data_IF_365370534485
#
_entry.id   IF_365370534485
#
_cell.length_a   1.000
_cell.length_b   1.000
_cell.length_c   1.000
_cell.angle_alpha   90.00
_cell.angle_beta   90.00
_cell.angle_gamma   90.00
#
_symmetry.space_group_name_H-M   'P 1'
#
loop_
_entity.id
_entity.type
_entity.pdbx_description
1 polymer ?
#
# COMPACT_ATOMS: atom_id res chain seq x y z
N UNK A 1 -5.36 4.94 -11.58
CA UNK A 1 -5.41 3.93 -10.57
C UNK A 1 -5.38 2.61 -12.18
N UNK A 2 -6.15 2.78 -13.21
CA UNK A 2 -6.43 1.62 -14.32
C UNK A 2 -4.41 1.71 -14.73
N UNK A 3 -3.93 2.35 -14.92
CA UNK A 3 -2.41 2.26 -15.05
C UNK A 3 -1.68 1.61 -14.37
N UNK A 4 -1.99 2.04 -13.04
CA UNK A 4 -1.15 1.47 -11.56
C UNK A 4 -1.11 -0.49 -11.73
N UNK A 5 -2.56 -0.59 -11.66
CA UNK A 5 -2.82 -1.67 -11.83
C UNK A 5 -1.68 -3.17 -12.62
N UNK A 6 -1.74 -2.12 -14.03
CA UNK A 6 -0.85 -2.90 -14.61
C UNK A 6 0.52 -2.92 -14.49
N UNK A 7 0.82 -1.73 -13.99
CA UNK A 7 2.20 -1.84 -13.42
C UNK A 7 2.65 -2.95 -12.29
N UNK A 8 1.70 -3.01 -11.35
CA UNK A 8 2.19 -3.85 -10.11
C UNK A 8 1.85 -5.42 -10.27
N UNK A 9 0.79 -5.69 -11.68
CA UNK A 9 0.42 -6.92 -11.71
C UNK A 9 2.44 -7.10 -12.50
N UNK A 10 2.39 -6.39 -13.28
CA UNK A 10 3.62 -6.84 -14.15
C UNK A 10 4.84 -7.45 -13.18
N UNK A 11 4.93 -6.04 -12.42
CA UNK A 11 6.20 -6.56 -11.09
C UNK A 11 5.87 -7.45 -10.21
N UNK A 12 4.75 -7.74 -10.23
CA UNK A 12 4.34 -9.01 -8.97
C UNK A 12 4.78 -10.43 -9.48
N UNK A 13 4.19 -10.57 -11.19
CA UNK A 13 4.09 -11.44 -11.98
C UNK A 13 5.96 -11.30 -12.25
N UNK A 14 6.30 -10.64 -12.42
CA UNK A 14 7.71 -10.89 -12.64
C UNK A 14 8.74 -11.50 -11.48
N UNK A 15 8.16 -10.62 -10.45
CA UNK A 15 9.03 -11.24 -8.64
C UNK A 15 8.78 -12.97 -9.04
N UNK A 16 7.23 -12.66 -8.97
CA UNK A 16 6.91 -14.19 -8.69
C UNK A 16 7.98 -15.51 -9.94
N UNK A 17 8.00 -15.04 -11.33
CA UNK A 17 9.07 -15.94 -11.94
C UNK A 17 10.05 -16.19 -10.82
N UNK A 18 10.77 -15.01 -10.97
CA UNK A 18 12.14 -14.94 -10.38
C UNK A 18 12.20 -15.48 -9.45
N UNK A 19 11.32 -16.03 -8.42
CA UNK A 19 11.67 -16.32 -7.32
C UNK A 19 10.48 -17.68 -6.92
N UNK A 20 10.57 -18.37 -7.90
CA UNK A 20 10.08 -20.01 -7.77
C UNK A 20 8.95 -19.84 -7.29
N UNK A 21 7.95 -19.24 -8.07
CA UNK A 21 6.38 -19.30 -7.85
C UNK A 21 5.69 -18.28 -7.15
N UNK A 22 6.36 -18.01 -5.57
CA UNK A 22 6.19 -17.33 -4.49
C UNK A 22 5.91 -15.55 -4.89
N UNK A 23 4.69 -15.41 -3.80
CA UNK A 23 4.57 -14.03 -3.87
C UNK A 23 5.93 -13.29 -2.75
N UNK A 24 6.17 -12.13 -3.33
CA UNK A 24 6.86 -11.50 -2.44
C UNK A 24 6.04 -11.27 -1.29
N UNK A 25 6.87 -10.80 -0.29
CA UNK A 25 5.91 -10.34 1.03
C UNK A 25 5.64 -8.77 1.23
N UNK A 26 7.17 -7.87 0.93
CA UNK A 26 7.13 -6.31 1.16
C UNK A 26 7.31 -5.88 -0.18
N UNK A 27 7.43 -4.51 -0.45
CA UNK A 27 8.10 -3.87 -1.35
C UNK A 27 8.32 -2.76 -1.02
N UNK A 28 9.63 -2.44 -0.82
CA UNK A 28 10.10 -1.18 -0.16
C UNK A 28 9.95 -0.43 -1.55
N UNK A 29 9.42 0.85 -1.82
CA UNK A 29 9.53 1.79 -2.78
C UNK A 29 9.50 3.61 -2.16
N UNK A 30 10.04 4.26 -3.05
CA UNK A 30 9.72 5.76 -2.99
C UNK A 30 8.77 6.58 -3.78
N UNK A 31 8.25 6.97 -3.03
CA UNK A 31 7.30 8.56 -3.53
C UNK A 31 7.99 9.74 -3.84
N UNK A 32 7.89 10.39 -5.03
CA UNK A 32 8.45 11.26 -5.77
C UNK A 32 7.14 12.19 -5.47
N UNK A 33 6.95 13.62 -5.16
CA UNK A 33 6.30 14.55 -5.55
C UNK A 33 5.66 15.14 -7.39
N UNK A 34 7.40 15.33 -7.85
CA UNK A 34 6.86 15.39 -9.44
C UNK A 34 6.42 14.27 -10.38
N UNK A 35 6.63 13.39 -10.16
CA UNK A 35 5.64 11.61 -11.63
C UNK A 35 4.62 11.53 -10.81
N UNK A 36 4.31 11.91 -9.38
CA UNK A 36 2.68 12.00 -8.84
C UNK A 36 1.79 12.95 -9.39
N UNK A 37 2.78 14.34 -9.94
CA UNK A 37 2.01 15.50 -10.59
C UNK A 37 2.25 15.00 -12.00
N UNK A 38 2.89 14.37 -12.44
CA UNK A 38 2.93 14.50 -13.92
C UNK A 38 2.02 13.41 -14.24
N UNK A 39 1.51 12.33 -13.73
CA UNK A 39 0.95 11.00 -13.73
C UNK A 39 -0.59 11.39 -13.22
N UNK A 40 -1.07 12.17 -12.35
CA UNK A 40 -2.11 12.69 -11.66
C UNK A 40 -2.06 11.05 -10.68
N UNK A 41 -0.97 10.83 -9.80
CA UNK A 41 -0.98 9.69 -8.99
C UNK A 41 -0.75 8.25 -8.98
N UNK A 42 -0.03 8.51 -10.42
CA UNK A 42 0.03 6.78 -10.92
C UNK A 42 0.84 5.70 -10.15
N UNK A 43 2.03 6.48 -9.33
CA UNK A 43 2.93 5.76 -8.08
C UNK A 43 2.34 5.34 -6.44
N UNK A 44 1.63 6.53 -6.56
CA UNK A 44 0.53 6.63 -5.05
C UNK A 44 -0.50 5.06 -5.66
N UNK A 45 -0.80 5.70 -6.47
CA UNK A 45 -2.06 4.45 -6.60
C UNK A 45 -1.42 2.60 -7.10
N UNK A 46 -0.05 2.76 -6.88
CA UNK A 46 0.45 1.53 -7.40
C UNK A 46 0.87 0.71 -6.37
N UNK A 47 0.82 1.96 -4.55
CA UNK A 47 1.00 1.50 -3.36
C UNK A 47 -0.42 0.88 -2.92
N UNK A 48 -1.74 2.01 -3.30
CA UNK A 48 -2.85 1.57 -3.25
C UNK A 48 -3.25 -0.18 -3.52
N UNK A 49 -2.98 -0.23 -4.91
CA UNK A 49 -3.22 -1.38 -5.33
C UNK A 49 -1.81 -2.71 -4.85
N UNK A 50 -0.88 -2.50 -4.54
CA UNK A 50 -0.09 -3.52 -3.44
C UNK A 50 -1.01 -3.83 -2.91
N UNK A 51 -1.50 -3.11 -1.97
CA UNK A 51 -2.06 -3.59 -0.45
C UNK A 51 -3.65 -3.81 -0.74
N UNK A 52 -4.02 -4.04 -1.91
CA UNK A 52 -5.34 -4.08 -2.20
C UNK A 52 -6.40 -3.57 -1.81
N UNK A 53 -6.34 -1.93 -1.73
CA UNK A 53 -7.38 -0.83 -1.52
C UNK A 53 -7.47 -0.25 -2.79
N UNK A 54 -8.67 0.57 -2.95
CA UNK A 54 -9.17 1.02 -3.91
C UNK A 54 -9.51 2.98 -3.32
N UNK A 55 -8.98 3.92 -4.08
CA UNK A 55 -9.32 5.05 -4.34
C UNK A 55 -10.75 5.44 -4.27
N UNK A 56 -11.48 6.13 -3.08
CA UNK A 56 -12.77 6.56 -4.00
C UNK A 56 -13.21 8.32 -3.91
N UNK A 57 -13.83 8.73 -4.58
CA UNK A 57 -14.40 10.19 -5.09
C UNK A 57 -14.84 10.33 -3.99
N UNK A 58 -15.56 11.28 -3.12
CA UNK A 58 -16.82 11.81 -2.77
C UNK A 58 -17.54 12.91 -3.97
N UNK A 59 -19.11 13.45 -3.49
CA UNK A 59 -19.89 13.80 -4.26
C UNK A 59 -18.90 15.29 -5.16
N UNK A 60 -18.04 15.95 -4.73
CA UNK A 60 -17.10 16.82 -5.04
C UNK A 60 -15.50 16.57 -5.77
N UNK A 61 -15.75 15.28 -5.80
CA UNK A 61 -14.67 14.90 -6.90
C UNK A 61 -12.95 14.47 -5.59
N UNK A 62 -13.53 14.95 -4.97
CA UNK A 62 -12.47 15.13 -3.73
C UNK A 62 -12.27 13.77 -3.68
N UNK A 63 -10.10 12.67 -3.77
CA UNK A 63 -9.96 11.51 -3.42
C UNK A 63 -9.43 11.25 -1.68
N UNK A 64 -10.23 11.37 -0.57
CA UNK A 64 -10.25 11.52 1.02
C UNK A 64 -10.35 10.26 1.45
N UNK A 65 -10.99 8.99 0.99
CA UNK A 65 -11.36 7.63 1.15
C UNK A 65 -10.64 6.84 0.24
N UNK A 66 -10.27 5.42 1.01
CA UNK A 66 -10.16 4.55 0.23
C UNK A 66 -11.12 3.14 0.77
N UNK A 67 -11.49 2.29 -0.51
CA UNK A 67 -12.26 0.56 -0.04
C UNK A 67 -11.35 -0.36 -0.42
N UNK A 68 -11.54 -0.98 0.52
CA UNK A 68 -10.86 -2.36 0.37
C UNK A 68 -11.52 -3.16 -0.98
N UNK A 69 -10.51 -3.62 -1.27
CA UNK A 69 -10.76 -4.68 -2.51
C UNK A 69 -10.58 -5.93 -2.05
N UNK A 70 -11.85 -6.91 -2.59
CA UNK A 70 -11.74 -7.85 -2.28
C UNK A 70 -10.53 -9.59 -2.21
N UNK A 71 -10.10 -10.27 -1.47
CA UNK A 71 -9.32 -11.39 -1.78
C UNK A 71 -9.41 -11.93 -3.12
N UNK A 72 -10.71 -11.94 -3.60
CA UNK A 72 -11.45 -12.31 -5.00
C UNK A 72 -11.05 -11.67 -6.64
N UNK A 73 -11.60 -10.06 -5.97
CA UNK A 73 -11.10 -9.26 -6.98
C UNK A 73 -9.56 -9.03 -7.35
N UNK A 74 -9.09 -9.13 -5.66
CA UNK A 74 -6.88 -8.98 -6.00
C UNK A 74 -6.66 -9.89 -6.91
N UNK A 75 -6.57 -11.25 -6.73
CA UNK A 75 -7.06 -12.30 -7.57
C UNK A 75 -5.38 -13.05 -6.38
N UNK A 76 -4.99 -12.27 -5.28
CA UNK A 76 -3.30 -13.12 -5.08
C UNK A 76 -3.38 -12.10 -3.71
N UNK A 77 -2.45 -12.68 -2.98
CA UNK A 77 -2.18 -12.18 -1.48
C UNK A 77 -1.97 -10.37 -1.40
N UNK A 78 -2.85 -9.90 -0.16
CA UNK A 78 -1.83 -8.57 -0.06
C UNK A 78 -0.49 -8.48 0.25
N UNK A 79 0.46 -7.24 -1.00
CA UNK A 79 1.26 -7.29 -0.63
C UNK A 79 1.73 -6.20 0.58
N UNK A 80 2.68 -6.43 1.51
CA UNK A 80 2.97 -4.92 2.58
C UNK A 80 4.14 -4.33 1.48
N UNK A 81 3.78 -3.14 2.03
CA UNK A 81 4.91 -1.87 1.65
C UNK A 81 5.63 -1.14 2.76
N UNK A 82 6.53 -1.03 2.33
CA UNK A 82 7.60 -0.02 2.91
C UNK A 82 7.64 1.45 1.98
N UNK A 83 6.91 2.59 2.41
CA UNK A 83 7.20 3.59 1.93
C UNK A 83 7.83 4.78 2.07
N UNK A 84 8.57 5.04 1.37
CA UNK A 84 9.42 6.20 1.46
C UNK A 84 9.28 7.61 0.72
N UNK A 85 8.40 8.39 1.27
CA UNK A 85 8.43 9.62 0.67
C UNK A 85 8.95 10.76 0.66
N UNK A 86 9.76 11.33 -0.42
CA UNK A 86 10.49 12.22 -0.33
C UNK A 86 9.64 13.65 0.10
N UNK A 87 10.70 14.62 0.71
CA UNK A 87 10.62 15.62 1.06
C UNK A 87 8.94 16.58 0.68
N UNK A 88 9.54 16.69 -0.71
CA UNK A 88 8.74 17.58 -1.83
C UNK A 88 7.69 16.85 -1.85
N UNK A 89 7.18 15.51 -1.73
CA UNK A 89 6.03 14.61 -2.07
C UNK A 89 4.68 14.74 -0.05
N UNK A 90 5.89 15.11 1.26
CA UNK A 90 5.61 15.25 1.82
C UNK A 90 4.72 16.48 1.81
N UNK A 91 5.55 17.38 1.42
CA UNK A 91 5.20 18.70 1.19
C UNK A 91 3.54 19.61 0.83
N UNK A 92 3.53 18.20 -0.28
CA UNK A 92 2.28 18.66 -1.32
C UNK A 92 1.39 17.89 -1.29
N UNK A 93 1.61 16.68 -0.71
CA UNK A 93 0.52 15.52 -0.61
C UNK A 93 0.50 14.51 0.77
N UNK A 94 0.91 15.82 1.40
CA UNK A 94 0.19 15.20 3.03
C UNK A 94 -1.25 14.26 3.30
N UNK A 95 -1.89 15.24 2.49
CA UNK A 95 -3.29 14.29 2.67
C UNK A 95 -3.29 13.21 2.01
N UNK A 96 -2.47 12.92 0.82
CA UNK A 96 -2.54 11.47 0.55
C UNK A 96 -1.68 10.69 1.28
N UNK A 97 -0.51 10.71 2.18
CA UNK A 97 0.25 10.33 3.10
C UNK A 97 -0.41 10.15 4.05
N UNK A 98 -1.43 10.61 4.55
CA UNK A 98 -2.59 10.45 5.58
C UNK A 98 -3.78 9.19 5.07
N UNK A 99 -4.05 9.45 4.12
CA UNK A 99 -5.27 8.19 3.31
C UNK A 99 -4.10 7.36 3.07
N UNK A 100 -3.19 6.99 3.08
CA UNK A 100 -2.12 5.71 2.96
C UNK A 100 -1.97 5.15 4.01
N UNK A 101 -1.59 5.50 4.76
CA UNK A 101 -1.46 5.44 6.62
C UNK A 101 -2.69 4.67 6.60
N UNK A 102 -3.67 5.40 6.78
CA UNK A 102 -5.25 5.14 6.90
C UNK A 102 -5.34 3.57 6.43
N UNK A 103 -5.06 3.76 4.72
CA UNK A 103 -5.61 2.61 4.03
C UNK A 103 -4.55 1.53 4.42
N UNK A 104 -3.05 1.39 5.26
CA UNK A 104 -2.01 0.06 5.74
C UNK A 104 -3.07 -0.12 6.66
N UNK A 105 -2.91 0.49 7.42
CA UNK A 105 -3.82 0.49 9.33
C UNK A 105 -4.94 -0.57 9.39
N UNK A 106 -6.14 -0.11 7.94
CA UNK A 106 -7.08 -0.68 7.62
C UNK A 106 -7.11 -1.79 7.32
N UNK A 107 -6.15 -2.24 6.04
CA UNK A 107 -5.69 -3.33 5.33
C UNK A 107 -5.22 -4.71 6.88
N UNK A 108 -4.42 -4.22 7.44
CA UNK A 108 -3.58 -4.24 8.66
C UNK A 108 -4.76 -5.14 9.85
N UNK A 109 -6.09 -4.96 9.61
CA UNK A 109 -6.89 -5.07 10.73
C UNK A 109 -8.14 -6.04 10.00
N UNK A 110 -8.01 -6.49 8.48
CA UNK A 110 -9.01 -7.09 8.56
C UNK A 110 -8.39 -8.44 8.43
N UNK A 111 -9.82 -9.29 9.06
CA UNK A 111 -10.46 -10.93 9.18
C UNK A 111 -9.79 -11.95 7.96
N UNK A 112 -8.22 -11.66 7.36
CA UNK A 112 -8.34 -12.46 6.63
C UNK A 112 -7.16 -13.47 7.04
N UNK A 113 -6.36 -14.47 6.23
CA UNK A 113 -5.68 -15.49 6.30
C UNK A 113 -4.27 -14.52 6.45
N UNK A 114 -3.15 -14.93 7.12
CA UNK A 114 -2.01 -14.29 7.37
C UNK A 114 -1.01 -14.62 6.13
N UNK A 115 -1.56 -15.95 5.26
CA UNK A 115 -0.82 -16.11 4.25
C UNK A 115 -1.30 -15.49 2.52
N UNK A 116 -2.92 -15.01 3.00
CA UNK A 116 -2.99 -14.03 2.23
C UNK A 116 -2.99 -12.49 2.24
N UNK A 117 -2.73 -12.18 3.58
CA UNK A 117 -2.77 -10.82 4.13
C UNK A 117 -1.01 -10.93 4.81
N UNK A 118 0.07 -10.57 3.89
CA UNK A 118 1.25 -10.10 4.61
C UNK A 118 1.33 -8.81 5.29
N UNK A 119 0.31 -7.65 5.13
CA UNK A 119 0.39 -6.42 5.64
C UNK A 119 0.10 -6.97 7.34
N UNK A 120 -0.91 -7.95 7.09
CA UNK A 120 -1.67 -8.41 8.81
C UNK A 120 -0.61 -9.21 9.40
N UNK A 121 0.47 -9.81 8.80
CA UNK A 121 1.17 -11.21 9.01
C UNK A 121 2.19 -10.59 9.90
N UNK A 122 2.63 -9.21 8.92
CA UNK A 122 4.16 -8.74 9.40
C UNK A 122 3.87 -7.68 10.77
N UNK A 123 3.06 -7.04 10.28
CA UNK A 123 2.33 -6.24 11.78
C UNK A 123 2.19 -6.90 13.04
N UNK A 124 0.93 -8.07 13.48
CA UNK A 124 0.82 -8.69 13.76
C UNK A 124 2.61 -9.07 14.63
N UNK A 125 3.05 -9.97 13.94
CA UNK A 125 4.76 -10.39 13.96
C UNK A 125 5.00 -9.16 15.44
N UNK A 126 5.33 -8.13 14.33
CA UNK A 126 5.76 -6.73 14.72
C UNK A 126 5.20 -6.45 16.42
N UNK A 127 3.89 -6.16 16.04
CA UNK A 127 3.56 -5.98 17.41
C UNK A 127 3.31 -7.00 18.67
N UNK A 128 3.57 -8.08 18.28
CA UNK A 128 4.03 -9.03 19.63
C UNK A 128 5.52 -8.26 19.71
N UNK A 129 6.43 -8.27 18.84
CA UNK A 129 8.29 -8.18 19.20
C UNK A 129 8.34 -6.93 20.21
N UNK A 130 7.25 -5.90 19.15
CA UNK A 130 7.18 -4.40 20.13
C UNK A 130 6.88 -4.68 21.24
N UNK A 131 5.41 -4.71 21.89
CA UNK A 131 4.77 -5.20 22.61
C UNK A 131 3.61 -3.28 22.32
N UNK A 132 3.23 -3.30 21.28
CA UNK A 132 2.31 -2.22 20.75
C UNK A 132 1.17 -2.86 19.89
N UNK A 133 0.07 -2.19 19.68
CA UNK A 133 -0.90 -1.96 19.39
C UNK A 133 -0.96 -2.37 17.90
N UNK A 134 -1.37 -3.85 16.74
CA UNK A 134 -1.19 -3.98 15.41
C UNK A 134 -1.71 -2.99 14.58
N UNK A 135 -2.30 -2.15 15.16
CA UNK A 135 -2.59 -0.41 13.96
C UNK A 135 -1.12 0.24 14.47
N UNK A 136 0.00 0.20 15.45
CA UNK A 136 0.80 1.22 15.71
C UNK A 136 1.61 0.19 14.90
N UNK A 137 2.00 -1.02 14.68
CA UNK A 137 2.82 -2.10 14.55
C UNK A 137 2.55 -2.16 12.78
N UNK A 138 1.63 -1.51 12.17
CA UNK A 138 1.33 -1.37 10.51
C UNK A 138 1.89 0.52 10.36
N UNK A 139 2.45 0.66 10.76
CA UNK A 139 3.15 2.14 10.24
C UNK A 139 4.29 2.10 9.50
N UNK A 140 3.80 2.32 7.62
CA UNK A 140 4.72 1.78 6.92
C UNK A 140 5.01 3.48 6.09
N UNK A 141 4.46 4.93 6.37
CA UNK A 141 4.76 5.89 5.79
C UNK A 141 5.61 6.76 6.32
N UNK A 142 6.72 6.63 5.83
CA UNK A 142 7.93 7.38 6.20
C UNK A 142 8.74 8.68 5.37
N UNK A 143 9.22 9.59 6.27
CA UNK A 143 9.38 10.97 5.29
C UNK A 143 10.58 11.36 6.08
N UNK A 144 11.73 12.22 5.58
CA UNK A 144 12.36 13.07 6.24
C UNK A 144 12.03 14.29 7.17
N UNK A 145 12.34 14.50 8.05
CA UNK A 145 11.72 15.71 9.31
C UNK A 145 11.73 16.32 9.04
#
# INVERSE_FOLDING_TARGET
MQSAKIVVDRLVERQKVDNGVKYLETIALVLWGTDNIKTYGESLAQVSWMIGVRPVADTFGRVNRVETVSLEELGRPRIDVDVNCSGVFRDLFINQMDLLDRAVKMVAELDEPVEQNYVWKHALEQAKALGIEVREAATRAFFNA
#
